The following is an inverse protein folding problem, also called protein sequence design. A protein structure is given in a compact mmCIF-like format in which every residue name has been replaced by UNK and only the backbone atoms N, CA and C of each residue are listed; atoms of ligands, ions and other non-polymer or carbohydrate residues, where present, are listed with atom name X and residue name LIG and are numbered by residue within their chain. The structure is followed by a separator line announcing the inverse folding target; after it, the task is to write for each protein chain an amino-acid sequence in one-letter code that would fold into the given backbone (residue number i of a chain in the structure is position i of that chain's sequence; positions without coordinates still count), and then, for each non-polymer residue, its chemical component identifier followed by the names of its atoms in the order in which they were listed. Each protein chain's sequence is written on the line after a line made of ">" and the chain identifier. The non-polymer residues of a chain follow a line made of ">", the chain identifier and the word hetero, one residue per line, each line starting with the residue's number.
data_IF_741032229105
#
_entry.id   IF_741032229105
#
_cell.length_a   1.000
_cell.length_b   1.000
_cell.length_c   1.000
_cell.angle_alpha   90.00
_cell.angle_beta   90.00
_cell.angle_gamma   90.00
#
_symmetry.space_group_name_H-M   'P 1'
#
loop_
_entity.id
_entity.type
_entity.pdbx_description
1 polymer ?
#
# COMPACT_ATOMS: atom_id res chain seq x y z
N UNK A 1 20.94 -3.97 -31.12
CA UNK A 1 20.20 -4.62 -30.17
C UNK A 1 19.49 -3.66 -29.60
N UNK A 2 18.67 -3.69 -29.19
CA UNK A 2 17.86 -3.11 -28.27
C UNK A 2 17.94 -3.52 -27.03
N UNK A 3 19.12 -2.58 -26.16
CA UNK A 3 18.46 -3.07 -24.42
C UNK A 3 17.57 -2.28 -23.70
N UNK A 4 16.64 -3.31 -24.42
CA UNK A 4 15.40 -3.22 -23.43
C UNK A 4 15.64 -3.18 -22.20
N UNK A 5 15.31 -2.02 -21.17
CA UNK A 5 15.83 -2.54 -19.55
C UNK A 5 15.17 -3.88 -18.93
N UNK A 6 15.49 -4.83 -18.28
CA UNK A 6 14.66 -5.69 -17.72
C UNK A 6 14.02 -5.12 -16.29
N UNK A 7 13.35 -3.67 -16.32
CA UNK A 7 13.21 -3.35 -14.97
C UNK A 7 12.19 -1.99 -16.03
N UNK A 8 11.03 -2.19 -15.80
CA UNK A 8 9.54 -1.44 -16.11
C UNK A 8 8.96 -0.14 -15.68
N UNK A 9 8.35 0.22 -15.80
CA UNK A 9 7.38 1.53 -15.65
C UNK A 9 6.38 1.19 -14.52
N UNK A 10 5.83 1.75 -13.64
CA UNK A 10 4.35 1.11 -12.86
C UNK A 10 3.11 1.50 -14.11
N UNK A 11 3.45 2.58 -14.79
CA UNK A 11 2.72 2.50 -15.96
C UNK A 11 2.59 0.71 -16.98
N UNK A 12 3.69 0.45 -17.06
CA UNK A 12 4.25 -0.74 -18.03
C UNK A 12 3.37 -1.83 -16.92
N UNK A 13 3.83 -1.82 -15.61
CA UNK A 13 3.59 -2.80 -15.21
C UNK A 13 2.17 -2.90 -14.47
N UNK A 14 1.35 -1.76 -14.55
CA UNK A 14 -0.13 -1.75 -14.65
C UNK A 14 -0.63 -2.54 -16.24
N UNK A 15 -0.40 -2.22 -16.67
CA UNK A 15 -0.74 -2.88 -18.45
C UNK A 15 -0.60 -4.27 -18.08
N UNK A 16 0.31 -4.79 -17.96
CA UNK A 16 0.45 -6.03 -17.54
C UNK A 16 -0.20 -6.93 -16.43
N UNK A 17 -0.50 -6.00 -15.24
CA UNK A 17 -1.63 -6.84 -14.41
C UNK A 17 -3.04 -6.60 -15.22
N UNK A 18 -3.78 -5.38 -15.67
CA UNK A 18 -4.72 -5.76 -16.16
C UNK A 18 -5.59 -7.11 -16.61
N UNK A 19 -5.27 -7.84 -17.50
CA UNK A 19 -5.62 -8.79 -18.53
C UNK A 19 -5.95 -9.73 -17.21
N UNK A 20 -7.49 -9.94 -16.76
CA UNK A 20 -7.89 -11.50 -16.37
C UNK A 20 -7.03 -11.09 -14.95
N UNK A 21 -7.04 -10.09 -14.30
CA UNK A 21 -6.56 -10.10 -12.76
C UNK A 21 -7.91 -9.99 -11.81
N UNK A 22 -7.73 -10.76 -10.75
CA UNK A 22 -8.56 -11.14 -9.63
C UNK A 22 -8.78 -9.76 -8.81
N UNK A 23 -9.12 -8.66 -9.10
CA UNK A 23 -9.26 -7.85 -8.20
C UNK A 23 -10.72 -7.55 -7.81
N UNK A 24 -10.98 -7.52 -6.63
CA UNK A 24 -12.42 -6.89 -5.88
C UNK A 24 -13.33 -6.38 -6.33
N UNK A 25 -14.22 -6.52 -6.10
CA UNK A 25 -14.92 -5.17 -6.90
C UNK A 25 -14.93 -3.73 -6.05
N UNK A 26 -15.35 -2.91 -6.62
CA UNK A 26 -15.47 -1.69 -5.73
C UNK A 26 -16.98 -1.46 -5.11
N UNK A 27 -16.83 -1.61 -3.30
CA UNK A 27 -17.87 -1.43 -2.75
C UNK A 27 -18.91 -0.23 -2.61
N UNK A 28 -19.82 -0.12 -3.09
CA UNK A 28 -21.05 1.24 -2.47
C UNK A 28 -21.56 1.22 -0.72
N UNK A 29 -20.59 0.15 -0.01
CA UNK A 29 -21.18 -0.11 1.24
C UNK A 29 -20.81 1.19 2.06
N UNK A 30 -20.01 2.40 1.70
CA UNK A 30 -19.34 3.41 1.97
C UNK A 30 -20.78 4.74 1.70
N UNK A 31 -21.11 4.11 0.37
CA UNK A 31 -22.14 5.35 0.24
C UNK A 31 -23.10 6.14 1.01
N UNK A 32 -22.72 7.54 0.97
CA UNK A 32 -23.60 8.32 2.12
C UNK A 32 -23.39 8.16 3.35
N UNK A 33 -21.99 7.62 3.58
CA UNK A 33 -21.49 7.68 5.28
C UNK A 33 -20.85 8.76 5.41
N UNK A 34 -20.51 8.97 6.81
CA UNK A 34 -19.45 10.40 7.26
C UNK A 34 -18.72 9.50 8.45
N UNK A 35 -17.33 9.74 8.45
CA UNK A 35 -17.00 9.32 9.59
C UNK A 35 -15.58 10.34 9.84
N UNK A 36 -15.77 10.62 11.56
CA UNK A 36 -14.70 11.24 11.54
C UNK A 36 -13.75 10.88 12.28
N UNK A 37 -12.55 11.07 11.72
CA UNK A 37 -10.89 10.45 11.98
C UNK A 37 -10.16 11.18 12.53
N UNK A 38 -10.36 10.89 13.79
CA UNK A 38 -9.33 11.83 15.04
C UNK A 38 -8.32 10.52 15.23
N UNK A 39 -7.09 11.40 14.75
CA UNK A 39 -5.87 10.97 14.62
C UNK A 39 -4.98 11.32 15.81
N UNK A 40 -4.06 10.45 16.01
CA UNK A 40 -3.47 10.29 17.54
C UNK A 40 -2.23 11.33 17.65
N UNK A 41 -1.69 11.96 16.75
CA UNK A 41 -1.19 13.29 16.16
C UNK A 41 -2.06 14.45 16.62
N UNK A 42 -3.51 14.36 17.16
CA UNK A 42 -4.26 15.69 17.18
C UNK A 42 -5.45 15.66 16.14
N UNK A 43 -4.90 15.38 15.26
CA UNK A 43 -5.49 16.06 14.01
C UNK A 43 -6.87 15.35 13.86
N UNK A 44 -7.97 16.27 13.24
CA UNK A 44 -9.62 15.86 13.43
C UNK A 44 -10.18 15.79 11.41
N UNK A 45 -9.76 15.13 10.97
CA UNK A 45 -10.54 15.05 9.33
C UNK A 45 -12.19 14.27 9.33
N UNK A 46 -13.01 15.15 8.62
CA UNK A 46 -14.32 14.70 8.24
C UNK A 46 -14.21 14.15 6.98
N UNK A 47 -14.44 12.67 7.01
CA UNK A 47 -14.61 12.29 5.73
C UNK A 47 -15.73 11.95 5.15
N UNK A 48 -16.51 12.23 3.72
CA UNK A 48 -17.58 11.96 3.86
C UNK A 48 -17.82 11.38 2.05
N UNK A 49 -18.29 9.79 2.06
CA UNK A 49 -18.14 8.96 1.03
C UNK A 49 -19.83 9.34 -0.04
N UNK A 50 -19.66 9.27 -1.17
CA UNK A 50 -20.41 9.66 -2.32
C UNK A 50 -20.19 8.06 -3.49
N UNK A 51 -20.98 8.27 -4.10
CA UNK A 51 -20.92 7.12 -5.01
C UNK A 51 -19.61 6.83 -5.81
N UNK A 52 -19.43 8.41 -5.92
CA UNK A 52 -17.76 8.34 -7.05
C UNK A 52 -17.00 9.21 -6.65
N UNK A 53 -17.02 9.62 -5.44
CA UNK A 53 -16.35 10.85 -4.57
C UNK A 53 -16.23 10.78 -3.24
N UNK A 54 -15.05 10.50 -2.72
CA UNK A 54 -14.85 10.80 -1.66
C UNK A 54 -14.50 12.71 -1.16
N UNK A 55 -15.19 13.33 0.06
CA UNK A 55 -14.19 14.55 0.06
C UNK A 55 -13.90 14.35 1.19
N UNK A 56 -13.06 15.39 2.04
CA UNK A 56 -12.66 15.33 3.22
C UNK A 56 -12.31 16.74 3.87
N UNK A 57 -12.71 17.12 4.65
CA UNK A 57 -12.43 18.69 5.69
C UNK A 57 -11.47 18.44 6.96
N UNK A 58 -10.51 18.93 7.54
CA UNK A 58 -10.11 19.15 8.35
C UNK A 58 -10.50 19.94 8.95
N UNK A 59 -10.91 19.69 10.74
CA UNK A 59 -11.54 20.73 11.50
C UNK A 59 -10.66 22.30 11.40
N UNK A 60 -9.57 22.58 11.32
CA UNK A 60 -8.61 23.54 11.25
C UNK A 60 -8.54 24.28 10.12
N UNK A 61 -9.47 23.78 9.03
CA UNK A 61 -9.74 24.36 8.04
C UNK A 61 -8.71 24.21 7.06
N UNK A 62 -7.28 23.84 7.26
CA UNK A 62 -6.18 23.91 6.73
C UNK A 62 -5.81 23.09 5.82
N UNK A 63 -6.86 21.60 5.54
CA UNK A 63 -7.05 20.69 4.37
C UNK A 63 -8.45 20.42 4.12
N UNK A 64 -9.07 20.98 2.80
CA UNK A 64 -10.52 20.00 2.57
C UNK A 64 -9.83 19.86 0.94
N UNK A 65 -10.54 18.90 0.45
CA UNK A 65 -10.59 18.16 -0.60
C UNK A 65 -11.97 17.21 -1.07
N UNK A 66 -11.57 17.03 -3.09
CA UNK A 66 -12.63 15.72 -3.21
C UNK A 66 -11.96 15.03 -4.47
N UNK A 67 -11.93 13.77 -4.48
CA UNK A 67 -11.11 12.75 -5.43
C UNK A 67 -12.14 11.70 -5.10
N UNK A 68 -12.52 11.32 -6.49
CA UNK A 68 -12.48 9.76 -6.89
C UNK A 68 -11.85 8.89 -5.93
N UNK A 69 -12.43 7.88 -5.54
CA UNK A 69 -12.12 6.76 -4.70
C UNK A 69 -12.07 5.31 -4.94
N UNK A 70 -11.58 4.38 -4.33
CA UNK A 70 -11.97 2.68 -4.39
C UNK A 70 -11.78 2.53 -3.11
N UNK A 71 -13.32 1.61 -2.49
CA UNK A 71 -13.28 1.34 -1.73
C UNK A 71 -13.10 -0.54 -1.51
N UNK A 72 -12.71 -1.25 -0.79
CA UNK A 72 -12.40 -2.79 -1.45
C UNK A 72 -12.67 -3.37 0.01
N UNK A 73 -13.45 -4.94 0.66
CA UNK A 73 -13.29 -5.22 2.06
C UNK A 73 -12.59 -6.55 1.27
N UNK A 74 -11.71 -7.00 1.97
CA UNK A 74 -11.56 -8.47 2.12
C UNK A 74 -12.17 -9.21 3.58
N UNK A 75 -12.70 -8.42 4.63
CA UNK A 75 -13.82 -9.11 5.75
C UNK A 75 -15.09 -7.94 6.10
N UNK A 76 -15.81 -8.45 6.62
CA UNK A 76 -17.02 -7.80 6.75
C UNK A 76 -16.15 -6.20 7.86
N UNK A 77 -16.98 -5.07 7.68
CA UNK A 77 -16.27 -4.26 8.44
C UNK A 77 -15.12 -3.62 8.09
N UNK A 78 -14.25 -4.04 7.57
CA UNK A 78 -13.25 -3.80 7.44
C UNK A 78 -12.62 -3.36 5.73
N UNK A 79 -12.20 -2.17 5.59
CA UNK A 79 -12.61 -1.47 4.26
C UNK A 79 -10.71 -0.56 3.58
N UNK A 80 -10.31 -1.00 2.72
CA UNK A 80 -9.57 -0.31 2.24
C UNK A 80 -10.34 0.14 1.04
N UNK A 81 -9.97 1.47 1.66
CA UNK A 81 -10.08 3.07 0.80
C UNK A 81 -9.04 3.65 0.12
N UNK A 82 -8.80 4.09 -1.10
CA UNK A 82 -7.74 4.33 -2.03
C UNK A 82 -8.00 5.71 -2.47
N UNK A 83 -7.00 6.60 -2.59
CA UNK A 83 -7.51 7.90 -3.62
C UNK A 83 -6.18 8.70 -3.84
N UNK A 84 -5.93 9.08 -4.36
CA UNK A 84 -5.17 10.34 -4.70
C UNK A 84 -4.97 11.74 -4.57
N UNK A 85 -4.78 12.15 -3.76
CA UNK A 85 -4.68 13.64 -3.04
C UNK A 85 -3.97 14.50 -3.77
N UNK A 86 -4.16 15.44 -4.62
CA UNK A 86 -4.05 16.65 -4.82
C UNK A 86 -3.85 17.93 -4.50
N UNK A 87 -2.63 18.78 -4.03
CA UNK A 87 -2.93 20.13 -3.15
C UNK A 87 -1.73 20.40 -3.38
N UNK A 88 -1.66 22.03 -3.63
CA UNK A 88 -0.55 22.86 -4.24
C UNK A 88 0.52 22.25 -4.63
N UNK A 89 0.24 21.38 -5.88
CA UNK A 89 1.01 21.10 -7.53
C UNK A 89 1.57 19.89 -6.76
N UNK A 90 1.45 18.92 -5.56
CA UNK A 90 2.14 17.71 -4.80
C UNK A 90 0.62 16.83 -5.34
N UNK A 91 1.45 15.73 -5.39
CA UNK A 91 0.01 14.02 -5.20
C UNK A 91 0.59 13.31 -3.81
N UNK A 92 -0.33 13.28 -3.64
CA UNK A 92 -0.22 11.84 -2.58
C UNK A 92 -0.87 10.74 -2.47
N UNK A 93 -0.40 9.48 -2.61
CA UNK A 93 -1.48 8.67 -2.45
C UNK A 93 -1.80 8.12 -0.83
N UNK A 94 -3.08 8.32 -1.02
CA UNK A 94 -3.93 7.90 0.46
C UNK A 94 -4.34 6.53 0.33
N UNK A 95 -4.14 5.72 1.50
CA UNK A 95 -5.06 4.72 1.71
C UNK A 95 -5.28 4.43 3.21
N UNK A 96 -6.98 4.32 3.50
CA UNK A 96 -7.29 4.24 4.46
C UNK A 96 -7.75 2.62 5.15
N UNK A 97 -7.01 2.16 5.62
CA UNK A 97 -8.03 0.70 6.41
C UNK A 97 -8.99 1.48 7.33
N UNK A 98 -10.18 1.20 7.15
CA UNK A 98 -10.96 1.20 8.49
C UNK A 98 -11.41 0.15 8.69
N UNK A 99 -11.23 0.23 10.33
CA UNK A 99 -12.29 -1.22 10.88
C UNK A 99 -13.29 -0.17 11.58
N UNK A 100 -14.12 -0.53 10.97
CA UNK A 100 -15.54 -0.13 11.77
C UNK A 100 -16.12 -1.35 12.99
N UNK A 101 -15.47 -2.51 13.38
CA UNK A 101 -15.54 -3.04 14.02
C UNK A 101 -15.38 -2.62 15.40
N UNK A 102 -13.57 -2.18 15.41
CA UNK A 102 -13.25 -1.52 16.12
C UNK A 102 -13.35 -0.04 16.53
N UNK A 103 -13.81 0.40 15.52
CA UNK A 103 -13.79 2.20 15.17
C UNK A 103 -12.68 2.50 15.06
N UNK A 104 -11.69 2.08 14.30
CA UNK A 104 -10.26 2.51 14.60
C UNK A 104 -9.97 2.47 12.70
N UNK A 105 -8.99 3.38 12.85
CA UNK A 105 -8.32 2.98 11.51
C UNK A 105 -7.11 3.63 11.27
N UNK A 106 -6.03 2.76 10.15
CA UNK A 106 -4.83 2.99 9.59
C UNK A 106 -4.65 4.18 8.43
N UNK A 107 -4.16 4.94 8.24
CA UNK A 107 -3.96 5.68 6.93
C UNK A 107 -2.24 5.65 6.68
N UNK A 108 -2.33 5.14 5.47
CA UNK A 108 -0.91 5.43 4.52
C UNK A 108 -0.39 6.08 3.43
N UNK A 109 0.62 7.37 3.80
CA UNK A 109 0.17 8.78 3.01
C UNK A 109 1.60 8.49 2.54
N UNK A 110 1.45 8.07 1.22
CA UNK A 110 2.92 7.67 0.09
C UNK A 110 3.17 9.22 -0.30
N UNK A 111 4.63 9.33 -0.72
CA UNK A 111 5.01 10.38 -1.77
C UNK A 111 6.10 9.88 -2.61
N UNK A 112 5.88 10.24 -4.12
CA UNK A 112 7.31 9.62 -5.15
C UNK A 112 7.82 10.83 -4.73
N UNK A 113 9.22 10.39 -5.18
CA UNK A 113 10.04 11.45 -5.49
C UNK A 113 10.66 11.81 -6.29
N UNK A 114 10.97 13.38 -6.45
CA UNK A 114 11.29 14.29 -7.27
C UNK A 114 12.36 13.69 -8.22
N UNK A 115 12.43 14.14 -9.84
CA UNK A 115 13.30 13.82 -10.26
C UNK A 115 14.62 13.43 -9.97
N UNK A 116 14.94 14.75 -9.32
CA UNK A 116 16.55 14.72 -8.87
C UNK A 116 16.76 13.74 -8.08
N UNK A 117 15.97 13.21 -6.87
CA UNK A 117 16.23 12.31 -5.51
C UNK A 117 16.37 11.15 -6.01
N UNK A 118 15.41 10.73 -7.49
CA UNK A 118 15.81 9.33 -8.42
C UNK A 118 16.68 9.20 -8.69
N UNK A 119 17.70 10.31 -9.46
CA UNK A 119 19.14 10.27 -10.11
C UNK A 119 20.41 10.52 -8.90
N UNK A 120 19.87 9.79 -7.61
CA UNK A 120 20.86 10.00 -6.72
C UNK A 120 21.07 8.35 -6.48
N UNK A 121 22.11 8.16 -6.82
CA UNK A 121 22.60 6.38 -6.99
C UNK A 121 22.32 5.84 -5.41
N UNK A 122 22.50 4.50 -5.53
CA UNK A 122 21.76 3.64 -4.63
C UNK A 122 23.46 4.11 -3.56
N UNK A 123 24.54 3.79 -3.94
CA UNK A 123 25.59 4.12 -3.70
C UNK A 123 25.97 5.41 -2.58
N UNK A 124 25.51 6.37 -3.36
CA UNK A 124 25.44 7.40 -2.35
C UNK A 124 24.36 7.58 -1.46
N UNK A 125 23.61 6.85 -1.75
CA UNK A 125 22.52 7.28 -0.52
C UNK A 125 22.78 6.59 0.45
N UNK A 126 23.08 5.21 0.51
CA UNK A 126 23.86 4.33 1.59
C UNK A 126 25.09 4.83 2.21
N UNK A 127 26.03 6.23 1.46
CA UNK A 127 27.24 6.59 2.27
C UNK A 127 26.43 7.58 2.77
N UNK A 128 25.69 8.23 2.68
CA UNK A 128 25.34 9.56 3.36
C UNK A 128 23.79 8.69 4.43
N UNK A 129 23.75 7.37 5.17
CA UNK A 129 23.04 6.66 5.48
C UNK A 129 21.47 6.93 5.52
N UNK A 130 21.20 7.22 4.06
CA UNK A 130 19.75 7.27 3.76
C UNK A 130 19.09 6.31 3.42
N UNK A 131 18.03 6.14 3.46
CA UNK A 131 17.06 4.63 2.70
C UNK A 131 17.38 4.41 1.52
N UNK A 132 17.62 3.00 0.29
CA UNK A 132 17.91 2.83 -0.49
C UNK A 132 16.84 3.55 -1.27
N UNK A 133 15.58 3.29 -0.63
CA UNK A 133 14.37 3.81 -1.70
C UNK A 133 14.03 5.47 -1.52
N UNK A 134 13.96 5.86 -2.65
CA UNK A 134 13.27 7.57 -2.12
C UNK A 134 11.94 7.63 -2.02
N UNK A 135 11.11 6.58 -2.26
CA UNK A 135 9.69 6.72 -1.84
C UNK A 135 9.43 6.91 -0.07
N UNK A 136 8.32 7.85 -0.13
CA UNK A 136 8.30 8.54 1.19
C UNK A 136 7.05 7.73 1.75
N UNK A 137 6.79 7.11 2.85
CA UNK A 137 5.73 6.73 2.84
C UNK A 137 5.65 7.53 4.85
N UNK A 138 4.07 8.15 5.29
CA UNK A 138 3.46 7.85 6.69
C UNK A 138 2.28 7.07 6.92
N UNK A 139 2.85 6.47 8.54
CA UNK A 139 1.65 5.52 8.68
C UNK A 139 1.19 6.82 9.92
N UNK A 140 -0.46 6.89 10.31
CA UNK A 140 -1.14 7.42 10.59
C UNK A 140 -2.48 6.58 11.50
N UNK A 141 -2.42 6.71 12.43
CA UNK A 141 -3.53 5.69 13.35
C UNK A 141 -4.70 6.80 13.90
N UNK A 142 -5.53 5.85 14.30
CA UNK A 142 -6.57 6.66 15.37
C UNK A 142 -8.11 5.86 15.48
N UNK A 143 -8.95 6.76 15.64
CA UNK A 143 -10.19 6.63 15.67
C UNK A 143 -11.68 7.22 14.71
N UNK A 144 -12.46 6.20 14.67
CA UNK A 144 -13.25 6.51 13.99
C UNK A 144 -14.77 7.39 15.09
N UNK A 145 -15.21 8.41 14.29
CA UNK A 145 -16.26 9.11 15.52
C UNK A 145 -16.34 8.63 17.13
N UNK A 146 -15.08 8.66 16.95
CA UNK A 146 -14.56 9.28 18.68
C UNK A 146 -13.27 9.56 18.74
N UNK A 147 -13.56 10.58 20.13
CA UNK A 147 -11.71 10.59 20.55
C UNK A 147 -11.09 10.20 20.14
N UNK A 148 -9.52 10.57 20.09
CA UNK A 148 -8.21 9.09 20.47
C UNK A 148 -8.34 9.28 21.57
N UNK A 149 -8.04 7.96 22.16
CA UNK A 149 -7.01 7.87 23.66
C UNK A 149 -6.00 6.40 22.97
N UNK A 150 -4.84 6.85 23.92
CA UNK A 150 -3.78 5.33 23.77
C UNK A 150 -4.55 4.04 24.13
N UNK A 151 -4.04 3.13 22.99
CA UNK A 151 -4.98 1.69 23.26
C UNK A 151 -6.38 1.53 22.67
N UNK A 152 -6.84 2.21 22.04
CA UNK A 152 -8.16 2.74 21.16
C UNK A 152 -7.82 1.60 19.68
N UNK A 153 -6.72 1.90 19.37
CA UNK A 153 -6.55 1.32 18.19
C UNK A 153 -6.05 -0.17 17.97
N UNK A 154 -6.09 -1.21 17.76
CA UNK A 154 -5.97 -2.43 17.72
C UNK A 154 -4.80 -2.68 16.14
N UNK A 155 -4.54 -1.59 15.35
CA UNK A 155 -3.19 -1.74 14.60
C UNK A 155 -2.00 -1.41 15.21
N UNK A 156 -1.45 -2.71 15.04
CA UNK A 156 0.13 -2.60 15.54
C UNK A 156 1.27 -3.13 14.49
N UNK A 157 2.28 -2.59 14.56
CA UNK A 157 3.38 -3.19 13.68
C UNK A 157 3.55 -4.37 14.87
N UNK A 158 4.02 -4.98 13.40
CA UNK A 158 3.95 -6.78 13.52
C UNK A 158 5.18 -7.59 12.93
N UNK A 159 5.70 -8.63 13.32
CA UNK A 159 6.45 -9.12 12.83
C UNK A 159 6.13 -10.87 12.55
N UNK A 160 4.67 -10.68 12.72
CA UNK A 160 4.15 -12.53 12.37
C UNK A 160 3.97 -12.93 10.87
N UNK A 161 4.22 -12.00 10.10
CA UNK A 161 4.99 -12.34 8.56
C UNK A 161 6.07 -12.76 8.78
N UNK A 162 7.70 -12.45 9.36
CA UNK A 162 8.60 -12.79 9.03
C UNK A 162 8.78 -14.55 9.15
N UNK A 163 9.84 -14.29 8.63
CA UNK A 163 10.10 -16.25 8.25
C UNK A 163 8.68 -16.73 7.05
N UNK A 164 7.72 -16.18 6.52
CA UNK A 164 6.81 -16.66 5.81
C UNK A 164 7.38 -16.37 4.25
N UNK A 165 7.42 -17.73 3.69
CA UNK A 165 7.22 -17.51 2.19
C UNK A 165 5.98 -17.77 1.16
N UNK A 166 5.70 -16.84 0.91
CA UNK A 166 4.19 -16.16 0.26
C UNK A 166 4.12 -16.34 -1.26
N UNK A 167 3.13 -17.27 -1.84
CA UNK A 167 2.71 -17.31 -3.32
C UNK A 167 1.66 -16.15 -3.54
N UNK A 168 2.31 -15.30 -4.59
CA UNK A 168 0.46 -14.49 -4.78
C UNK A 168 0.20 -14.56 -6.43
N UNK A 169 -0.79 -15.07 -6.72
CA UNK A 169 -1.36 -15.11 -7.74
C UNK A 169 -2.88 -13.78 -8.00
N UNK A 170 -1.78 -12.73 -8.81
CA UNK A 170 -2.74 -11.71 -9.43
C UNK A 170 -3.76 -11.66 -10.64
N UNK A 171 -3.51 -13.31 -11.51
CA UNK A 171 -4.18 -13.21 -12.40
C UNK A 171 -3.54 -14.52 -13.15
N UNK A 172 -3.90 -15.35 -14.01
CA UNK A 172 -3.35 -16.26 -14.48
C UNK A 172 -1.89 -16.14 -15.33
N UNK A 173 -1.75 -15.01 -15.47
CA UNK A 173 -0.04 -14.49 -16.09
C UNK A 173 0.39 -14.24 -15.29
N UNK A 174 0.13 -13.69 -13.96
CA UNK A 174 0.74 -12.63 -13.24
C UNK A 174 1.05 -13.49 -11.67
N UNK A 175 2.54 -13.43 -11.13
CA UNK A 175 2.30 -14.66 -10.00
C UNK A 175 4.04 -14.50 -9.73
N UNK A 176 3.79 -13.73 -8.38
CA UNK A 176 5.13 -13.21 -7.52
C UNK A 176 4.51 -14.51 -6.40
N UNK A 177 6.23 -14.19 -5.80
CA UNK A 177 6.87 -14.36 -4.44
C UNK A 177 7.04 -13.61 -3.51
N UNK A 178 6.97 -13.36 -2.42
CA UNK A 178 7.73 -12.82 -1.27
C UNK A 178 7.82 -13.53 -0.50
N UNK A 179 9.40 -13.26 0.24
CA UNK A 179 10.16 -13.61 1.34
C UNK A 179 10.15 -13.19 2.27
N UNK A 180 9.31 -12.70 3.26
CA UNK A 180 9.37 -11.90 4.55
C UNK A 180 10.99 -12.30 5.46
N UNK A 181 11.76 -11.17 4.98
CA UNK A 181 12.95 -11.64 6.12
C UNK A 181 13.13 -10.50 7.47
N UNK A 182 12.90 -10.00 7.66
CA UNK A 182 12.35 -9.58 8.99
C UNK A 182 11.40 -8.24 8.89
N UNK A 183 11.57 -7.31 10.19
CA UNK A 183 10.20 -6.08 10.23
C UNK A 183 10.63 -4.82 9.29
N UNK A 184 11.38 -5.02 7.94
CA UNK A 184 11.96 -3.60 7.72
C UNK A 184 12.22 -4.05 6.29
N UNK A 185 12.72 -5.14 5.69
CA UNK A 185 13.08 -6.10 4.45
C UNK A 185 12.30 -6.81 4.18
N UNK A 186 11.79 -7.25 2.78
CA UNK A 186 11.36 -8.47 2.37
C UNK A 186 11.75 -8.80 0.84
N UNK A 187 11.89 -10.10 0.26
CA UNK A 187 12.74 -10.14 -1.17
C UNK A 187 11.11 -10.65 -1.65
N UNK A 188 11.50 -10.29 -2.98
CA UNK A 188 10.32 -10.53 -3.92
C UNK A 188 11.13 -11.10 -5.70
N UNK A 189 10.10 -11.76 -6.07
CA UNK A 189 10.24 -12.35 -7.42
C UNK A 189 9.48 -12.88 -8.25
N UNK A 190 9.46 -12.85 -9.64
CA UNK A 190 8.31 -12.89 -10.76
C UNK A 190 8.91 -14.03 -11.19
N UNK A 191 7.45 -14.82 -10.90
CA UNK A 191 7.78 -16.16 -11.47
C UNK A 191 7.47 -16.32 -12.86
N UNK A 192 5.71 -15.78 -12.81
CA UNK A 192 5.79 -15.13 -14.35
C UNK A 192 4.70 -14.06 -14.29
N UNK A 193 5.22 -13.43 -15.14
CA UNK A 193 4.31 -12.04 -15.74
C UNK A 193 5.38 -11.47 -16.66
N UNK A 194 5.14 -9.83 -16.29
CA UNK A 194 5.87 -8.83 -17.50
C UNK A 194 7.29 -9.13 -17.06
N UNK A 195 7.25 -9.03 -15.56
CA UNK A 195 8.84 -9.12 -14.90
C UNK A 195 9.45 -10.43 -14.34
N UNK A 196 9.11 -11.49 -15.30
CA UNK A 196 9.51 -13.06 -15.49
C UNK A 196 10.97 -12.94 -15.21
N UNK A 197 11.48 -13.64 -13.94
CA UNK A 197 12.79 -13.23 -13.78
C UNK A 197 13.39 -12.45 -12.84
N UNK A 198 12.83 -11.54 -12.43
CA UNK A 198 13.03 -10.02 -11.82
C UNK A 198 13.24 -10.58 -10.19
N UNK A 199 14.32 -10.37 -9.53
CA UNK A 199 14.12 -10.39 -8.20
C UNK A 199 14.91 -9.40 -7.30
N UNK A 200 14.07 -8.72 -6.31
CA UNK A 200 15.11 -7.76 -5.35
C UNK A 200 14.65 -7.79 -4.02
N UNK A 201 15.26 -7.10 -2.90
CA UNK A 201 15.30 -6.87 -1.73
C UNK A 201 14.23 -5.52 -0.97
N UNK A 202 13.18 -5.21 -1.10
CA UNK A 202 13.02 -4.14 -0.61
C UNK A 202 12.33 -3.61 0.77
N UNK A 203 12.24 -2.56 1.27
CA UNK A 203 12.10 -1.54 2.12
C UNK A 203 10.48 -2.11 2.71
N UNK A 204 10.46 -2.97 3.53
CA UNK A 204 8.69 -2.96 3.87
C UNK A 204 8.22 -2.47 5.64
N UNK A 205 7.38 -2.39 5.94
CA UNK A 205 6.39 -2.10 6.94
C UNK A 205 5.54 -3.13 7.17
N UNK A 206 5.36 -3.33 8.40
CA UNK A 206 3.80 -4.67 8.33
C UNK A 206 2.91 -4.48 9.60
N UNK A 207 1.82 -4.19 9.87
CA UNK A 207 1.02 -3.92 10.87
C UNK A 207 -0.42 -4.84 10.70
N UNK A 208 -0.61 -5.61 12.16
CA UNK A 208 -1.40 -6.60 12.51
C UNK A 208 -2.96 -5.41 12.37
N UNK A 209 -3.52 -5.80 11.66
CA UNK A 209 -5.25 -5.28 11.56
C UNK A 209 -5.78 -6.48 12.43
N UNK A 210 -5.92 -7.62 11.89
CA UNK A 210 -6.31 -8.31 12.70
C UNK A 210 -6.19 -10.17 13.16
N UNK A 211 -6.97 -10.74 13.51
CA UNK A 211 -6.23 -11.92 13.58
C UNK A 211 -6.38 -12.43 11.85
N UNK A 212 -4.59 -13.08 11.49
CA UNK A 212 -4.44 -13.39 10.27
C UNK A 212 -5.07 -12.18 9.25
N UNK A 213 -5.25 -11.39 9.28
CA UNK A 213 -5.03 -9.86 8.69
C UNK A 213 -4.27 -8.83 8.73
N UNK A 214 -2.95 -8.64 7.73
CA UNK A 214 -2.04 -7.77 7.56
C UNK A 214 -2.54 -6.74 6.65
N UNK A 215 -1.98 -5.47 7.18
CA UNK A 215 -1.52 -4.09 5.86
C UNK A 215 0.16 -4.69 5.57
N UNK A 216 0.12 -4.44 4.92
CA UNK A 216 1.91 -5.14 4.39
C UNK A 216 1.61 -3.63 3.41
N UNK A 217 2.77 -2.87 3.05
CA UNK A 217 3.73 -2.15 2.82
C UNK A 217 5.15 -1.77 2.14
N UNK A 218 5.26 -1.42 0.85
CA UNK A 218 6.84 -1.63 0.45
C UNK A 218 7.12 -0.58 -0.20
N UNK A 219 8.25 -0.48 -0.65
CA UNK A 219 8.58 0.49 -1.37
C UNK A 219 10.33 0.54 -2.71
N UNK A 220 9.42 0.24 -3.65
CA UNK A 220 11.26 -0.15 -4.53
C UNK A 220 11.84 0.73 -4.68
N UNK A 221 13.09 0.51 -4.70
CA UNK A 221 14.17 1.39 -4.79
C UNK A 221 14.73 1.70 -5.94
N UNK A 222 14.71 0.58 -7.23
CA UNK A 222 15.23 0.71 -8.79
C UNK A 222 14.41 1.55 -9.28
N UNK A 223 13.05 1.26 -9.82
CA UNK A 223 11.85 1.77 -9.77
C UNK A 223 11.19 2.26 -8.92
N UNK A 224 10.94 3.43 -8.72
CA UNK A 224 10.20 4.27 -7.30
C UNK A 224 8.69 3.96 -7.46
N UNK A 225 8.40 2.59 -6.40
CA UNK A 225 6.96 2.05 -6.30
C UNK A 225 6.96 1.87 -5.26
N UNK A 226 5.44 2.36 -4.63
CA UNK A 226 4.81 2.41 -3.35
C UNK A 226 3.32 0.68 -3.74
N UNK A 227 3.54 -0.24 -2.98
CA UNK A 227 3.06 -1.20 -2.95
C UNK A 227 2.46 -1.28 -1.61
N UNK A 228 1.00 -1.54 -1.59
CA UNK A 228 0.42 -1.83 -0.12
C UNK A 228 -0.77 -2.65 -0.77
N UNK A 229 -0.70 -3.36 0.40
CA UNK A 229 -1.82 -4.85 0.10
C UNK A 229 -2.42 -4.82 1.47
N UNK A 230 -3.41 -5.28 2.23
CA UNK A 230 -4.00 -6.35 2.79
C UNK A 230 -3.90 -7.39 2.36
N UNK A 231 -3.35 -8.24 3.54
CA UNK A 231 -3.41 -10.28 3.53
C UNK A 231 -3.71 -10.43 4.68
N UNK A 232 -5.03 -11.43 3.68
CA UNK A 232 -5.25 -11.71 4.85
C UNK A 232 -5.71 -13.41 4.87
N UNK A 233 -5.06 -14.08 5.61
CA UNK A 233 -4.47 -15.49 5.37
C UNK A 233 -5.47 -16.74 5.75
N UNK A 234 -6.51 -16.24 6.10
CA UNK A 234 -7.56 -16.87 6.77
C UNK A 234 -8.47 -17.38 5.64
N UNK A 235 -8.71 -15.82 4.79
CA UNK A 235 -9.33 -16.21 3.13
C UNK A 235 -8.62 -16.22 2.24
N UNK A 236 -7.12 -16.11 2.08
CA UNK A 236 -5.65 -16.34 1.11
C UNK A 236 -6.44 -15.70 0.28
N UNK A 237 -6.06 -14.46 0.37
CA UNK A 237 -6.49 -13.37 -0.51
C UNK A 237 -5.81 -12.00 0.14
N UNK A 238 -5.47 -10.95 -0.98
CA UNK A 238 -4.81 -10.06 -1.08
C UNK A 238 -5.18 -8.84 -1.36
N UNK A 239 -5.50 -7.96 -1.14
CA UNK A 239 -6.00 -6.77 -1.57
C UNK A 239 -5.54 -5.59 -1.59
N UNK A 240 -4.97 -4.83 -2.47
CA UNK A 240 -4.69 -3.47 -2.51
C UNK A 240 -4.08 -2.55 -3.91
N UNK A 241 -3.03 -1.65 -3.69
CA UNK A 241 -2.85 -1.22 -5.06
C UNK A 241 -1.49 -1.12 -5.06
N UNK A 242 -0.57 -0.49 -6.45
CA UNK A 242 0.35 -0.22 -6.44
C UNK A 242 0.59 1.13 -7.66
N UNK A 243 1.33 2.31 -6.77
CA UNK A 243 1.32 3.38 -7.18
C UNK A 243 2.78 4.17 -7.03
N UNK A 244 3.17 4.72 -8.59
CA UNK A 244 4.34 4.98 -9.22
C UNK A 244 3.84 5.83 -10.12
N UNK A 245 5.19 6.62 -10.49
CA UNK A 245 5.62 7.42 -12.12
C UNK A 245 5.32 5.96 -13.40
N UNK A 246 4.27 6.86 -13.93
CA UNK A 246 3.54 5.79 -15.26
C UNK A 246 4.29 5.83 -16.33
N UNK A 247 5.41 6.74 -16.35
CA UNK A 247 6.49 6.88 -17.55
C UNK A 247 8.03 7.05 -16.47
N UNK A 248 8.56 7.43 -17.56
CA UNK A 248 10.20 8.19 -17.50
C UNK A 248 10.11 9.83 -16.98
N UNK A 249 8.73 10.03 -17.45
CA UNK A 249 8.85 11.88 -17.75
C UNK A 249 8.71 12.36 -16.06
N UNK A 250 8.19 11.71 -15.24
CA UNK A 250 7.78 12.37 -14.16
C UNK A 250 6.67 13.46 -13.52
N UNK A 251 5.69 13.07 -14.56
CA UNK A 251 4.64 14.24 -14.56
C UNK A 251 3.68 13.67 -14.29
N UNK A 252 3.40 12.20 -14.97
CA UNK A 252 2.19 11.42 -14.85
C UNK A 252 2.37 10.40 -13.23
N UNK A 253 1.48 9.90 -12.92
CA UNK A 253 1.32 8.71 -11.97
C UNK A 253 0.26 8.04 -12.73
N UNK A 254 0.91 6.22 -12.28
CA UNK A 254 -0.27 5.47 -12.00
C UNK A 254 -0.35 4.95 -10.28
N UNK A 255 -1.99 5.05 -10.15
CA UNK A 255 -2.17 4.24 -9.20
C UNK A 255 -3.38 2.99 -9.57
N UNK A 256 -3.08 1.80 -10.04
CA UNK A 256 -4.06 1.07 -10.00
C UNK A 256 -4.05 -0.48 -8.99
N UNK A 257 -5.40 -0.96 -8.82
CA UNK A 257 -5.69 -2.23 -7.77
C UNK A 257 -4.47 -3.18 -7.88
N UNK A 258 -4.73 -3.60 -7.20
CA UNK A 258 -4.09 -5.25 -7.17
C UNK A 258 -4.89 -6.20 -6.20
N UNK A 259 -5.42 -7.06 -6.48
CA UNK A 259 -5.96 -8.57 -5.84
C UNK A 259 -5.40 -9.64 -6.26
N UNK A 260 -4.70 -10.28 -4.97
CA UNK A 260 -4.76 -11.91 -5.39
C UNK A 260 -5.21 -12.91 -4.76
N UNK A 261 -4.98 -14.49 -5.10
CA UNK A 261 -5.15 -15.80 -4.40
C UNK A 261 -3.68 -15.25 -3.90
N UNK A 262 -3.54 -15.76 -2.19
CA UNK A 262 -2.15 -15.82 -1.49
C UNK A 262 -2.45 -17.03 -1.05
N UNK A 263 -0.89 -18.36 -0.87
CA UNK A 263 -0.90 -19.35 -0.41
C UNK A 263 0.63 -19.06 0.43
N UNK A 264 0.26 -19.73 1.61
CA UNK A 264 1.85 -20.27 2.00
C UNK A 264 2.82 -20.92 1.58
N UNK A 265 3.89 -21.14 1.25
CA UNK A 265 4.36 -21.98 0.85
C UNK A 265 5.06 -22.55 2.02
N UNK A 266 5.68 -21.64 2.62
CA UNK A 266 6.80 -22.55 3.96
C UNK A 266 6.94 -21.28 4.69
N UNK A 267 7.33 -21.69 6.07
CA UNK A 267 7.86 -20.81 7.14
C UNK A 267 8.99 -21.31 7.52
N UNK A 268 9.66 -19.99 7.37
CA UNK A 268 11.28 -20.69 8.44
C UNK A 268 10.97 -20.13 9.85
N UNK A 269 11.52 -21.18 10.55
CA UNK A 269 11.76 -20.36 11.86
C UNK A 269 13.64 -20.54 12.33
N UNK A 270 13.53 -19.11 12.25
CA UNK A 270 14.93 -18.99 13.22
C UNK A 270 14.99 -19.36 14.32
N UNK A 271 16.22 -20.03 14.71
CA UNK A 271 16.77 -20.50 15.88
C UNK A 271 17.17 -18.91 16.73
N UNK A 272 16.86 -18.89 18.03
CA UNK A 272 17.00 -18.09 18.68
C UNK A 272 17.87 -16.62 18.53
N UNK A 273 17.39 -15.91 17.56
CA UNK A 273 17.92 -14.23 16.93
C UNK A 273 17.99 -12.92 17.72
#
# INVERSE_FOLDING_TARGET
>A
MSTSSDWITVGALADGFAPEAFILPNLADLDGKTFALHFANGWQIEHRFEQDALSWKAADGHSTGTAPYRATSVRPGLYLVDFIKREDGQTWSVSLVLDTVSAAFTAVIGRMPAEAQTREGLYSRALAGKPLTSVEVEFLHGTLDRPWQPGLCPHVPTSELVGLRNLYRYSPSEVYEHIYLNQRFYSWQCLKGVEQGLCDTDRCDTYKIADQLYLFVWREKIIPTLGLVLIDLQQHRSDGKIFGYAGASFDEFSNFPVSSYCQVLNQTEYPDA
#
